data_IF_708997253323
#
_entry.id   IF_708997253323
#
_cell.length_a   1.000
_cell.length_b   1.000
_cell.length_c   1.000
_cell.angle_alpha   90.00
_cell.angle_beta   90.00
_cell.angle_gamma   90.00
#
_symmetry.space_group_name_H-M   'P 1'
#
loop_
_entity.id
_entity.type
_entity.pdbx_description
1 polymer ?
#
# COMPACT_ATOMS: atom_id res chain seq x y z
N UNK A 1 5.65 -8.11 19.64
CA UNK A 1 5.30 -8.92 18.83
C UNK A 1 5.47 -8.70 17.43
N UNK A 2 5.35 -10.20 16.56
CA UNK A 2 5.72 -10.34 15.29
C UNK A 2 4.65 -9.54 13.97
N UNK A 3 5.30 -9.11 13.15
CA UNK A 3 4.39 -8.62 12.17
C UNK A 3 3.49 -9.21 11.18
N UNK A 4 2.74 -9.19 11.18
CA UNK A 4 1.49 -9.69 10.41
C UNK A 4 0.60 -8.43 8.83
N UNK A 5 0.35 -8.87 8.33
CA UNK A 5 -0.37 -7.86 7.05
C UNK A 5 -1.55 -7.37 8.01
N UNK A 6 -1.32 -6.33 6.87
CA UNK A 6 -3.03 -5.31 7.54
C UNK A 6 -4.47 -6.48 7.18
N UNK A 7 -4.56 -6.60 6.37
CA UNK A 7 -5.67 -7.62 6.03
C UNK A 7 -5.35 -8.83 6.53
N UNK A 8 -4.49 -9.63 7.53
CA UNK A 8 -4.77 -10.52 8.27
C UNK A 8 -5.36 -9.78 9.95
N UNK A 9 -4.90 -8.79 10.05
CA UNK A 9 -5.06 -7.65 11.19
C UNK A 9 -6.65 -7.24 11.41
N UNK A 10 -6.75 -7.52 9.88
CA UNK A 10 -8.30 -6.73 9.88
C UNK A 10 -9.30 -8.06 10.26
N UNK A 11 -9.06 -9.27 10.61
CA UNK A 11 -9.57 -10.11 10.72
C UNK A 11 -9.49 -10.66 12.21
N UNK A 12 -8.83 -10.03 12.97
CA UNK A 12 -8.56 -10.15 14.64
C UNK A 12 -8.94 -8.99 15.53
N UNK A 13 -10.10 -8.72 15.40
CA UNK A 13 -11.07 -7.89 16.16
C UNK A 13 -11.17 -8.14 17.44
N UNK A 14 -10.71 -7.24 18.39
CA UNK A 14 -10.38 -7.28 19.87
C UNK A 14 -9.46 -7.73 20.20
N UNK A 15 -8.42 -8.05 19.70
CA UNK A 15 -6.79 -8.86 19.51
C UNK A 15 -5.40 -7.55 19.21
N UNK A 16 -4.63 -7.72 19.74
CA UNK A 16 -3.38 -6.51 19.39
C UNK A 16 -2.54 -7.13 18.47
N UNK A 17 -2.36 -6.28 17.23
CA UNK A 17 -1.83 -6.45 16.14
C UNK A 17 -0.25 -5.71 15.94
N UNK A 18 0.79 -5.83 15.42
CA UNK A 18 2.35 -5.07 14.48
C UNK A 18 1.47 -5.21 13.45
N UNK A 19 1.29 -3.84 12.77
CA UNK A 19 1.92 -3.57 11.27
C UNK A 19 2.57 -2.98 11.08
N UNK A 20 3.13 -3.17 9.64
CA UNK A 20 4.29 -1.87 9.27
C UNK A 20 3.98 -1.44 8.01
N UNK A 21 3.88 -0.33 7.24
CA UNK A 21 3.56 0.04 5.83
C UNK A 21 3.85 1.31 5.80
N UNK A 22 3.45 1.90 4.68
CA UNK A 22 3.67 3.36 4.22
C UNK A 22 2.39 3.95 4.71
N UNK A 23 2.67 5.35 5.31
CA UNK A 23 1.79 6.45 5.64
C UNK A 23 1.10 6.89 4.31
N UNK A 24 -0.47 6.40 4.17
CA UNK A 24 -0.86 7.12 2.56
C UNK A 24 -1.51 8.57 2.90
N UNK A 25 -2.35 8.62 3.96
CA UNK A 25 -2.78 9.68 4.16
C UNK A 25 -3.12 9.95 5.39
N UNK A 26 -2.62 11.10 6.24
CA UNK A 26 -3.20 11.95 7.28
C UNK A 26 -4.26 12.73 7.32
N UNK A 27 -4.91 12.45 7.83
CA UNK A 27 -6.23 13.75 8.52
C UNK A 27 -6.20 13.82 10.37
N UNK A 28 -6.19 15.19 10.46
CA UNK A 28 -6.74 15.44 11.85
C UNK A 28 -8.13 15.44 11.56
N UNK A 29 -8.73 15.03 12.87
CA UNK A 29 -10.61 15.36 12.93
C UNK A 29 -10.23 15.74 14.56
N UNK A 30 -10.89 17.07 14.50
CA UNK A 30 -10.91 17.23 16.28
C UNK A 30 -9.37 17.27 16.73
N UNK A 31 -9.64 16.25 18.04
CA UNK A 31 -8.18 16.27 19.04
C UNK A 31 -7.45 14.59 18.33
N UNK A 32 -8.08 14.00 17.30
CA UNK A 32 -7.46 12.66 17.09
C UNK A 32 -6.82 13.11 15.87
N UNK A 33 -5.79 12.11 15.52
CA UNK A 33 -4.88 12.20 14.51
C UNK A 33 -4.93 10.29 13.84
N UNK A 34 -5.84 10.78 12.75
CA UNK A 34 -5.98 8.97 11.26
C UNK A 34 -4.54 9.23 10.70
N UNK A 35 -4.21 8.05 10.58
CA UNK A 35 -3.02 7.51 9.51
C UNK A 35 -3.85 6.39 8.86
N UNK A 36 -4.24 6.93 7.27
CA UNK A 36 -4.33 5.30 6.42
C UNK A 36 -2.62 5.19 6.31
N UNK A 37 -2.63 3.49 7.11
CA UNK A 37 -1.33 2.92 6.75
C UNK A 37 -1.13 2.10 5.75
N UNK A 38 -0.78 1.58 4.98
CA UNK A 38 -0.66 0.39 3.80
C UNK A 38 0.44 -0.14 3.74
N UNK A 39 0.04 -1.43 3.09
CA UNK A 39 0.80 -2.50 3.00
C UNK A 39 0.77 -2.94 1.78
N UNK A 40 1.19 -4.22 1.04
CA UNK A 40 1.40 -5.11 0.49
C UNK A 40 -0.38 -5.55 -0.20
N UNK A 41 -1.01 -6.04 1.28
CA UNK A 41 -2.24 -6.67 1.48
C UNK A 41 -3.55 -5.49 1.36
N UNK A 42 -2.87 -4.79 1.73
CA UNK A 42 -4.69 -3.70 1.95
C UNK A 42 -4.10 -1.97 2.79
N UNK A 43 -5.26 -1.15 2.86
CA UNK A 43 -5.11 -0.02 3.52
C UNK A 43 -5.54 -0.68 5.45
N UNK A 44 -5.07 0.10 6.00
CA UNK A 44 -6.11 0.18 7.46
C UNK A 44 -6.11 1.48 7.97
N UNK A 45 -7.17 2.29 8.88
CA UNK A 45 -6.92 2.95 9.15
C UNK A 45 -6.37 3.09 11.21
N UNK A 46 -5.10 3.62 11.18
CA UNK A 46 -4.74 3.97 12.54
C UNK A 46 -5.05 5.40 13.36
N UNK A 47 -5.98 5.12 14.51
CA UNK A 47 -5.95 6.09 15.65
C UNK A 47 -5.31 6.40 16.30
N UNK A 48 -4.82 7.53 16.68
CA UNK A 48 -4.12 8.18 17.41
C UNK A 48 -5.09 9.03 18.69
N UNK A 49 -4.93 8.97 19.58
CA UNK A 49 -5.90 9.68 20.87
C UNK A 49 -4.81 10.65 21.48
N UNK A 50 -5.32 11.59 21.98
CA UNK A 50 -4.78 13.08 22.55
C UNK A 50 -4.47 12.23 24.10
N UNK A 51 -4.72 11.60 24.44
CA UNK A 51 -4.30 11.10 26.12
C UNK A 51 -3.05 10.30 25.86
N UNK A 52 -2.54 9.77 25.32
CA UNK A 52 -1.01 9.80 24.89
C UNK A 52 -0.12 10.89 24.43
N UNK A 53 0.19 12.03 25.11
CA UNK A 53 0.77 13.02 24.64
C UNK A 53 2.24 12.80 23.97
N UNK A 54 2.66 11.61 24.30
CA UNK A 54 3.82 11.92 23.13
C UNK A 54 3.71 10.79 22.05
N UNK A 55 2.85 9.86 22.22
CA UNK A 55 2.53 9.12 20.98
C UNK A 55 1.55 9.98 19.92
N UNK A 56 0.69 10.97 20.49
CA UNK A 56 0.12 11.55 19.94
C UNK A 56 1.16 12.70 18.88
N UNK A 57 2.03 13.28 19.51
CA UNK A 57 3.16 14.43 18.80
C UNK A 57 3.53 13.58 18.54
N UNK A 58 4.42 12.52 18.39
CA UNK A 58 4.87 11.19 17.11
C UNK A 58 4.17 11.18 16.17
N UNK A 59 2.70 11.26 16.20
CA UNK A 59 1.70 11.08 15.32
C UNK A 59 2.05 12.08 14.53
N UNK A 60 1.59 13.41 14.95
CA UNK A 60 1.13 15.11 14.07
C UNK A 60 3.01 15.10 13.04
N UNK A 61 3.72 14.59 13.52
CA UNK A 61 5.18 14.63 12.87
C UNK A 61 5.19 13.79 11.51
N UNK A 62 4.55 12.98 11.36
CA UNK A 62 3.90 11.71 10.18
C UNK A 62 3.80 12.65 9.05
N UNK A 63 4.42 11.96 7.68
CA UNK A 63 4.23 12.59 6.61
C UNK A 63 4.02 11.36 5.89
N UNK A 64 3.23 11.65 4.42
CA UNK A 64 3.09 10.68 3.57
C UNK A 64 4.24 9.77 2.60
N UNK A 65 4.25 8.80 2.72
CA UNK A 65 5.07 7.85 2.26
C UNK A 65 5.86 7.56 3.70
N UNK A 66 6.07 8.00 4.76
CA UNK A 66 7.12 7.66 5.57
C UNK A 66 6.49 5.93 5.80
N UNK A 67 8.44 5.45 6.18
CA UNK A 67 7.35 4.10 6.65
C UNK A 67 7.36 4.09 8.23
N UNK A 68 6.51 3.54 9.15
CA UNK A 68 6.21 3.26 10.06
C UNK A 68 5.56 1.57 10.30
N UNK A 69 5.99 1.38 11.39
CA UNK A 69 5.46 0.22 12.49
C UNK A 69 4.49 0.57 13.51
N UNK A 70 3.12 -0.04 13.63
CA UNK A 70 2.38 0.41 15.09
C UNK A 70 1.56 -0.72 15.45
N UNK A 71 1.57 -0.36 16.80
CA UNK A 71 1.30 -1.57 17.69
C UNK A 71 -0.17 -0.82 18.29
N UNK A 72 -1.42 -2.03 18.30
CA UNK A 72 -2.57 -2.03 19.13
C UNK A 72 -3.63 -2.81 19.13
N UNK A 73 -4.86 -2.50 19.31
CA UNK A 73 -5.58 -3.24 19.11
C UNK A 73 -6.29 -2.91 18.15
N UNK A 74 -7.08 -3.97 17.38
CA UNK A 74 -7.67 -3.90 16.17
C UNK A 74 -9.19 -3.77 17.01
N UNK A 75 -9.92 -3.18 16.21
CA UNK A 75 -11.01 -2.47 17.01
C UNK A 75 -12.40 -2.19 15.82
N UNK A 76 -13.09 -2.48 15.65
CA UNK A 76 -14.58 -2.18 14.53
C UNK A 76 -14.66 -0.32 14.81
N UNK A 77 -14.89 0.02 13.43
CA UNK A 77 -15.07 1.33 13.87
C UNK A 77 -16.36 1.89 14.38
N UNK A 78 -16.62 3.31 14.37
CA UNK A 78 -17.78 3.50 15.13
C UNK A 78 -19.12 3.17 14.23
N UNK A 79 -20.63 2.99 14.56
CA UNK A 79 -21.07 2.67 13.44
C UNK A 79 -21.75 3.86 12.44
N UNK A 80 -21.92 3.26 11.27
CA UNK A 80 -21.86 4.69 10.16
C UNK A 80 -20.54 5.53 10.20
N UNK A 81 -19.16 4.50 10.28
CA UNK A 81 -17.70 4.87 9.77
C UNK A 81 -17.40 4.37 9.33
N UNK A 82 -17.57 3.20 9.09
CA UNK A 82 -17.20 2.46 7.91
C UNK A 82 -17.05 2.43 6.75
N UNK A 83 -15.89 1.84 6.09
CA UNK A 83 -15.42 2.42 4.70
C UNK A 83 -15.81 1.15 3.77
N UNK A 84 -16.99 1.17 3.33
CA UNK A 84 -17.39 -0.09 1.66
C UNK A 84 -16.14 -0.54 0.67
N UNK A 85 -15.34 1.31 0.53
CA UNK A 85 -14.61 0.92 -0.50
C UNK A 85 -13.23 -0.32 -0.02
N UNK A 86 -12.95 -0.74 1.31
CA UNK A 86 -12.03 -1.23 1.74
C UNK A 86 -12.36 -2.08 2.11
N UNK A 87 -11.16 -3.46 2.05
CA UNK A 87 -11.39 -4.78 2.62
C UNK A 87 -11.46 -4.25 4.43
N UNK A 88 -10.53 -3.92 4.53
CA UNK A 88 -10.33 -3.67 6.14
C UNK A 88 -11.62 -2.36 6.48
N UNK A 89 -12.35 -1.78 5.74
CA UNK A 89 -12.63 -0.60 6.19
C UNK A 89 -13.89 -0.99 7.32
N UNK A 90 -14.08 -1.71 7.98
CA UNK A 90 -14.99 -2.54 9.12
C UNK A 90 -14.29 -2.05 10.42
N UNK A 91 -12.67 -1.94 10.47
CA UNK A 91 -11.89 -1.76 11.51
C UNK A 91 -11.06 -0.81 11.31
N UNK A 92 -10.52 -0.62 12.63
CA UNK A 92 -9.54 0.28 13.06
C UNK A 92 -8.24 -0.11 13.83
N UNK A 93 -7.40 0.28 13.59
CA UNK A 93 -6.40 -0.17 14.31
C UNK A 93 -6.26 1.44 15.85
N UNK A 94 -6.55 0.96 17.06
CA UNK A 94 -6.08 1.85 18.05
C UNK A 94 -4.87 1.62 18.65
N UNK A 95 -3.98 2.53 17.89
CA UNK A 95 -2.56 2.65 18.41
C UNK A 95 -2.06 2.85 19.67
N UNK A 96 -1.15 2.17 20.17
CA UNK A 96 -0.32 2.06 21.69
C UNK A 96 0.86 2.47 21.18
N UNK A 97 1.69 1.98 20.56
CA UNK A 97 2.88 2.04 20.06
C UNK A 97 3.11 2.80 18.60
N UNK A 98 4.34 3.76 18.23
CA UNK A 98 4.49 4.15 17.07
C UNK A 98 6.32 3.93 16.81
N UNK A 99 6.75 3.35 15.56
CA UNK A 99 8.04 3.23 15.39
C UNK A 99 8.06 3.51 13.97
N UNK A 100 9.15 5.11 13.83
CA UNK A 100 9.39 5.32 12.57
C UNK A 100 10.66 4.79 12.22
N UNK A 101 10.27 4.05 11.25
CA UNK A 101 11.44 3.06 10.23
C UNK A 101 12.03 3.50 9.51
N UNK A 102 11.22 4.77 8.30
CA UNK A 102 12.12 5.41 7.42
C UNK A 102 11.23 6.53 6.80
N UNK A 103 11.82 7.58 7.86
CA UNK A 103 11.64 8.77 6.66
C UNK A 103 11.48 8.61 4.80
N UNK A 104 10.62 9.92 4.57
CA UNK A 104 10.72 10.24 3.29
C UNK A 104 10.60 11.47 2.51
N UNK A 105 11.10 11.92 2.07
CA UNK A 105 10.93 13.75 1.13
C UNK A 105 9.12 13.53 0.85
N UNK A 106 8.60 14.85 0.68
CA UNK A 106 7.53 14.97 0.33
C UNK A 106 7.70 14.47 -1.24
N UNK A 107 6.71 13.55 -1.83
CA UNK A 107 6.53 12.64 -2.97
C UNK A 107 6.45 14.03 -4.21
N UNK A 108 7.14 14.03 -4.94
CA UNK A 108 7.06 15.38 -6.02
C UNK A 108 6.05 15.27 -7.42
N UNK A 109 5.47 14.15 -6.66
CA UNK A 109 4.00 13.91 -7.28
C UNK A 109 2.74 13.46 -6.41
N UNK A 110 1.81 13.47 -6.33
CA UNK A 110 0.58 12.75 -5.29
C UNK A 110 0.30 11.67 -5.90
N UNK A 111 0.50 10.34 -4.79
CA UNK A 111 0.39 9.06 -5.19
C UNK A 111 -1.18 8.18 -4.72
N UNK A 112 -1.85 9.11 -4.03
CA UNK A 112 -3.03 9.22 -3.71
C UNK A 112 -4.44 9.57 -4.18
N UNK A 113 -3.71 10.06 -5.61
CA UNK A 113 -5.00 10.22 -6.85
C UNK A 113 -4.97 8.99 -7.92
N UNK A 114 -5.69 9.42 -8.92
CA UNK A 114 -5.79 8.40 -10.07
C UNK A 114 -4.53 9.07 -11.37
N UNK A 115 -4.33 9.96 -10.86
CA UNK A 115 -3.02 10.43 -11.75
C UNK A 115 -3.62 11.25 -13.37
N UNK A 116 -4.18 11.24 -13.64
CA UNK A 116 -4.79 11.78 -14.74
C UNK A 116 -4.89 13.30 -14.97
N UNK A 117 -4.81 14.09 -13.85
CA UNK A 117 -4.31 15.42 -13.54
C UNK A 117 -2.69 15.84 -13.72
N UNK A 118 -2.17 14.82 -13.62
CA UNK A 118 -0.64 14.61 -13.75
C UNK A 118 0.25 14.61 -15.52
N UNK A 119 0.72 15.82 -15.48
CA UNK A 119 1.00 15.56 -17.21
C UNK A 119 1.84 14.12 -17.16
N UNK A 120 2.22 13.73 -18.35
CA UNK A 120 2.64 12.48 -18.84
C UNK A 120 4.32 12.22 -18.61
N UNK A 121 4.93 13.16 -18.70
CA UNK A 121 6.58 13.93 -18.38
C UNK A 121 6.69 13.43 -16.80
N UNK A 122 6.02 14.27 -16.09
CA UNK A 122 6.46 14.02 -14.57
C UNK A 122 6.01 12.58 -14.23
N UNK A 123 4.64 11.86 -15.08
CA UNK A 123 4.78 10.29 -14.52
C UNK A 123 5.87 9.36 -15.00
N UNK A 124 6.30 9.70 -15.65
CA UNK A 124 7.14 9.15 -16.25
C UNK A 124 8.74 9.21 -15.93
N UNK A 125 8.87 10.23 -15.20
CA UNK A 125 9.79 11.04 -14.62
C UNK A 125 10.10 10.42 -12.97
N UNK A 126 9.23 10.16 -12.90
CA UNK A 126 9.01 9.50 -11.63
C UNK A 126 8.07 8.01 -11.43
N UNK A 127 7.84 7.21 -12.51
CA UNK A 127 7.90 6.50 -12.63
C UNK A 127 6.98 5.40 -12.04
N UNK A 128 7.98 5.21 -10.96
CA UNK A 128 7.80 4.22 -9.62
C UNK A 128 7.01 4.67 -8.68
N UNK A 129 6.76 6.16 -8.49
CA UNK A 129 5.88 6.22 -7.48
C UNK A 129 4.49 6.62 -8.40
N UNK A 130 4.47 7.03 -9.68
CA UNK A 130 3.19 6.24 -10.25
C UNK A 130 3.04 5.16 -10.13
N UNK A 131 3.63 3.99 -10.58
CA UNK A 131 3.30 2.80 -10.15
C UNK A 131 2.50 2.23 -8.78
N UNK A 132 2.38 2.76 -8.09
CA UNK A 132 2.42 2.82 -6.47
C UNK A 132 0.45 3.43 -6.21
N UNK A 133 -0.20 4.09 -7.32
CA UNK A 133 -1.22 4.27 -7.68
C UNK A 133 -2.13 3.07 -7.71
N UNK A 134 -3.32 3.03 -7.04
CA UNK A 134 -4.15 1.93 -7.11
C UNK A 134 -4.64 1.52 -8.45
N UNK A 135 -4.64 2.51 -9.57
CA UNK A 135 -5.20 1.81 -11.08
C UNK A 135 -4.24 1.33 -11.52
N UNK A 136 -2.91 1.76 -11.32
CA UNK A 136 -1.71 1.31 -12.46
C UNK A 136 -1.44 0.00 -11.44
N UNK A 137 -1.73 -0.07 -10.08
CA UNK A 137 -0.83 -1.82 -9.38
C UNK A 137 -2.11 -2.41 -9.72
N UNK A 138 -3.40 -1.88 -10.33
CA UNK A 138 -4.21 -3.30 -10.59
C UNK A 138 -4.31 -3.77 -11.80
N UNK A 139 -3.75 -2.93 -12.92
CA UNK A 139 -3.31 -3.19 -14.28
C UNK A 139 -2.23 -4.07 -14.38
N UNK A 140 -1.24 -3.83 -13.48
CA UNK A 140 -0.16 -4.83 -13.27
C UNK A 140 -0.02 -5.97 -12.90
N UNK A 141 -1.33 -6.47 -11.60
CA UNK A 141 -1.30 -7.06 -11.14
C UNK A 141 -2.23 -7.87 -11.84
N UNK A 142 -3.35 -7.19 -13.03
CA UNK A 142 -3.92 -8.47 -14.05
C UNK A 142 -3.04 -8.63 -14.92
N UNK A 143 -2.20 -7.63 -15.29
CA UNK A 143 -0.94 -8.31 -16.47
C UNK A 143 -0.56 -9.50 -15.80
N UNK A 144 -0.04 -9.67 -14.68
CA UNK A 144 0.60 -10.58 -13.94
C UNK A 144 0.06 -11.96 -14.24
N UNK A 145 -1.11 -11.59 -13.82
CA UNK A 145 -2.46 -12.89 -13.51
C UNK A 145 -2.74 -13.19 -14.97
N UNK A 146 -2.69 -12.74 -15.44
CA UNK A 146 -3.50 -12.77 -17.06
C UNK A 146 -1.90 -13.69 -17.77
N UNK A 147 -0.48 -13.34 -17.87
CA UNK A 147 0.67 -14.20 -17.94
C UNK A 147 0.69 -15.20 -17.88
N UNK A 148 0.18 -15.06 -16.10
CA UNK A 148 0.88 -16.74 -15.64
C UNK A 148 -0.36 -17.55 -15.48
N UNK A 149 -1.57 -17.28 -16.06
CA UNK A 149 -2.63 -17.94 -16.92
C UNK A 149 -2.41 -18.71 -18.19
N UNK A 150 -1.85 -17.66 -19.02
CA UNK A 150 -1.37 -17.86 -20.65
C UNK A 150 -0.24 -19.00 -20.11
N UNK A 151 0.23 -19.29 -19.51
CA UNK A 151 2.02 -20.01 -19.14
C UNK A 151 1.19 -21.24 -18.06
N UNK A 152 0.56 -21.47 -17.68
CA UNK A 152 -0.36 -22.42 -17.00
C UNK A 152 -0.84 -23.03 -18.10
N UNK A 153 -1.72 -22.67 -18.80
CA UNK A 153 -2.79 -23.00 -19.92
C UNK A 153 -2.01 -23.64 -21.03
N UNK A 154 -0.67 -23.27 -21.68
CA UNK A 154 0.35 -24.01 -22.11
C UNK A 154 0.68 -25.21 -21.98
N UNK A 155 1.53 -25.06 -20.30
CA UNK A 155 2.13 -25.99 -19.59
C UNK A 155 1.69 -27.31 -19.47
N UNK A 156 -0.06 -27.11 -19.76
CA UNK A 156 -1.24 -28.20 -19.25
C UNK A 156 -0.93 -28.67 -20.87
N UNK A 157 -0.88 -28.16 -21.51
CA UNK A 157 -0.88 -28.69 -23.12
C UNK A 157 0.58 -29.05 -23.66
N UNK A 158 1.47 -29.84 -22.95
CA UNK A 158 2.54 -30.39 -23.69
C UNK A 158 4.10 -28.93 -23.84
N UNK A 159 3.41 -27.38 -23.99
CA UNK A 159 4.37 -26.71 -24.42
C UNK A 159 5.37 -26.38 -23.54
N UNK A 160 6.60 -26.18 -24.09
CA UNK A 160 7.84 -25.72 -23.36
C UNK A 160 7.94 -23.56 -23.47
N UNK A 161 7.88 -23.66 -22.50
CA UNK A 161 8.27 -22.34 -22.79
C UNK A 161 9.87 -21.99 -22.96
N UNK A 162 10.30 -21.48 -24.15
CA UNK A 162 11.83 -21.27 -24.24
C UNK A 162 12.19 -19.80 -23.94
N UNK A 163 13.12 -19.03 -23.53
CA UNK A 163 13.91 -17.75 -23.14
C UNK A 163 14.94 -17.58 -24.30
N UNK A 164 14.20 -16.95 -25.61
CA UNK A 164 15.61 -16.59 -26.72
C UNK A 164 16.14 -15.46 -26.17
N UNK A 165 17.45 -15.31 -27.00
CA UNK A 165 18.60 -14.47 -26.38
C UNK A 165 17.73 -13.23 -27.49
N UNK A 166 17.62 -11.37 -26.49
CA UNK A 166 16.84 -10.51 -26.79
C UNK A 166 17.84 -9.86 -27.92
N UNK A 167 19.28 -9.68 -27.74
CA UNK A 167 20.18 -9.52 -28.51
C UNK A 167 20.83 -10.85 -29.31
N UNK A 168 20.86 -9.90 -30.67
CA UNK A 168 21.41 -11.34 -31.98
C UNK A 168 22.70 -10.64 -32.64
N UNK A 169 22.95 -11.30 -33.54
CA UNK A 169 23.94 -10.78 -34.12
C UNK A 169 23.09 -9.86 -35.68
N UNK A 170 23.47 -9.16 -36.13
CA UNK A 170 23.10 -8.91 -37.30
C UNK A 170 23.04 -10.19 -38.26
N UNK A 171 21.40 -9.99 -38.66
CA UNK A 171 21.55 -11.19 -39.87
C UNK A 171 21.09 -10.57 -41.44
N UNK A 172 22.00 -11.51 -42.41
CA UNK A 172 22.12 -10.42 -43.81
C UNK A 172 20.36 -10.16 -44.66
N UNK A 173 19.58 -10.27 -43.68
CA UNK A 173 17.87 -10.35 -44.26
C UNK A 173 17.57 -8.89 -43.51
N UNK A 174 18.34 -8.27 -42.11
CA UNK A 174 18.22 -7.31 -42.35
C UNK A 174 17.03 -6.84 -41.83
N UNK A 175 16.41 -7.16 -40.87
CA UNK A 175 15.08 -6.71 -39.93
C UNK A 175 15.44 -5.69 -38.93
#
# INVERSE_FOLDING_TARGET
MERISILEAAKRVGEHARVAGWVSVRRDHGKLIFIDLRDGSGLVQCVFRPDDVELHSKADTLRPEWVIAVEGEVRERPKGMENPDLASGKVELAVEKLEVISEAMTPPIAVDTDGKEIGEEHRLKYRYLDLRRERLKQNLMLRDRAVAFIREFLRGRSFVEIETPMLTKSTPEGA
#
